data_IF_295949806956
#
_entry.id   IF_295949806956
#
_cell.length_a   1.000
_cell.length_b   1.000
_cell.length_c   1.000
_cell.angle_alpha   90.00
_cell.angle_beta   90.00
_cell.angle_gamma   90.00
#
_symmetry.space_group_name_H-M   'P 1'
#
loop_
_entity.id
_entity.type
_entity.pdbx_description
1 polymer ?
#
# COMPACT_ATOMS: atom_id res chain seq x y z
N UNK A 1 14.68 -5.92 -12.82
CA UNK A 1 14.62 -5.53 -11.17
C UNK A 1 13.42 -5.72 -10.28
N UNK A 2 13.33 -6.02 -9.07
CA UNK A 2 12.14 -6.42 -8.08
C UNK A 2 11.56 -5.14 -8.03
N UNK A 3 10.06 -5.34 -8.20
CA UNK A 3 8.86 -4.20 -8.31
C UNK A 3 9.08 -4.67 -6.34
N UNK A 4 8.69 -3.30 -5.61
CA UNK A 4 8.38 -3.40 -4.50
C UNK A 4 6.87 -3.42 -4.13
N UNK A 5 6.11 -3.74 -3.79
CA UNK A 5 4.54 -4.16 -3.32
C UNK A 5 4.43 -3.50 -1.93
N UNK A 6 3.53 -2.76 -1.67
CA UNK A 6 2.79 -1.95 -0.27
C UNK A 6 1.70 -2.58 -0.30
N UNK A 7 1.37 -3.13 0.91
CA UNK A 7 -0.11 -3.07 1.27
C UNK A 7 -0.77 -2.55 1.96
N UNK A 8 -1.34 -1.43 2.00
CA UNK A 8 -2.09 -0.28 3.54
C UNK A 8 -3.20 -0.75 3.88
N UNK A 9 -3.26 -0.98 4.76
CA UNK A 9 -4.55 -1.48 5.38
C UNK A 9 -5.07 -0.59 6.19
N UNK A 10 -6.47 -0.30 5.58
CA UNK A 10 -7.10 0.94 6.44
C UNK A 10 -8.63 0.80 6.93
N UNK A 11 -9.24 1.23 7.71
CA UNK A 11 -10.35 1.49 8.52
C UNK A 11 -10.96 2.86 8.78
N UNK A 12 -11.95 2.58 7.67
CA UNK A 12 -12.68 4.26 7.29
C UNK A 12 -13.41 4.33 9.04
N UNK A 13 -13.40 5.48 9.91
CA UNK A 13 -13.83 5.80 11.09
C UNK A 13 -15.35 6.40 10.48
N UNK A 14 -15.96 6.40 11.76
CA UNK A 14 -17.29 7.20 12.09
C UNK A 14 -17.33 8.42 11.67
N UNK A 15 -16.62 9.25 11.49
CA UNK A 15 -15.66 10.80 10.81
C UNK A 15 -16.75 10.02 9.41
N UNK A 16 -15.85 9.38 8.42
CA UNK A 16 -16.01 8.93 7.11
C UNK A 16 -17.20 8.87 6.82
N UNK A 17 -17.94 7.75 7.44
CA UNK A 17 -19.49 7.12 7.79
C UNK A 17 -20.31 8.09 7.61
N UNK A 18 -20.37 8.96 8.51
CA UNK A 18 -20.94 10.39 8.69
C UNK A 18 -21.42 11.02 7.47
N UNK A 19 -20.80 11.32 6.79
CA UNK A 19 -20.35 11.67 5.48
C UNK A 19 -21.67 11.15 4.45
N UNK A 20 -22.12 11.95 3.70
CA UNK A 20 -23.03 11.22 2.25
C UNK A 20 -22.21 11.01 1.34
N UNK A 21 -22.74 10.06 0.45
CA UNK A 21 -21.93 9.11 -1.16
C UNK A 21 -21.78 10.41 -1.14
N UNK A 22 -22.09 11.20 -1.82
CA UNK A 22 -22.02 12.76 -2.37
C UNK A 22 -20.63 13.35 -2.23
N UNK A 23 -20.83 13.65 -0.82
CA UNK A 23 -19.50 14.27 -0.26
C UNK A 23 -18.58 13.59 -0.13
N UNK A 24 -18.60 12.34 0.57
CA UNK A 24 -17.10 11.46 -0.27
C UNK A 24 -16.62 11.18 -1.58
N UNK A 25 -17.35 10.70 -2.32
CA UNK A 25 -17.06 10.93 -3.90
C UNK A 25 -16.47 12.33 -4.06
N UNK A 26 -17.12 13.54 -3.75
CA UNK A 26 -15.89 14.89 -4.05
C UNK A 26 -14.81 15.01 -3.20
N UNK A 27 -14.61 14.34 -2.24
CA UNK A 27 -13.57 14.29 -1.20
C UNK A 27 -12.27 13.74 -2.30
N UNK A 28 -12.77 12.71 -2.11
CA UNK A 28 -11.90 11.39 -3.38
C UNK A 28 -11.73 12.12 -4.59
N UNK A 29 -12.18 12.95 -4.72
CA UNK A 29 -12.18 12.93 -6.40
C UNK A 29 -10.88 14.14 -6.07
N UNK A 30 -11.63 15.45 -5.49
CA UNK A 30 -10.71 16.57 -5.18
C UNK A 30 -9.80 16.70 -4.12
N UNK A 31 -9.84 15.55 -3.26
CA UNK A 31 -8.15 15.51 -2.36
C UNK A 31 -7.45 14.70 -2.21
N UNK A 32 -7.80 13.19 -2.58
CA UNK A 32 -7.27 12.21 -2.51
C UNK A 32 -6.59 11.85 -4.35
N UNK A 33 -7.00 11.86 -4.62
CA UNK A 33 -6.63 11.23 -6.49
C UNK A 33 -5.61 12.19 -6.56
N UNK A 34 -5.55 13.73 -7.08
CA UNK A 34 -4.40 14.45 -6.96
C UNK A 34 -3.73 14.36 -6.26
N UNK A 35 -3.44 13.82 -5.08
CA UNK A 35 -2.12 13.52 -4.81
C UNK A 35 -1.54 12.26 -4.74
N UNK A 36 -2.27 10.96 -5.21
CA UNK A 36 -1.97 10.07 -6.28
C UNK A 36 -1.20 10.30 -7.75
N UNK A 37 -1.81 11.19 -8.45
CA UNK A 37 -1.45 11.24 -9.92
C UNK A 37 -0.54 12.08 -9.54
N UNK A 38 0.39 12.82 -8.67
CA UNK A 38 1.61 13.73 -8.46
C UNK A 38 2.74 12.59 -8.95
N UNK A 39 2.33 11.45 -8.66
CA UNK A 39 3.43 9.68 -8.48
C UNK A 39 3.17 8.80 -9.33
N UNK A 40 3.63 9.04 -10.86
CA UNK A 40 2.95 8.01 -11.88
C UNK A 40 3.88 7.07 -12.05
N UNK A 41 4.88 6.88 -11.58
CA UNK A 41 5.94 6.30 -10.85
C UNK A 41 5.65 4.93 -9.73
N UNK A 42 4.22 5.26 -8.80
CA UNK A 42 3.71 4.41 -8.45
C UNK A 42 2.58 4.04 -8.45
N UNK A 43 2.55 2.58 -9.31
CA UNK A 43 0.88 2.31 -9.64
C UNK A 43 0.06 1.92 -8.26
N UNK A 44 -1.37 2.24 -8.50
CA UNK A 44 -2.15 2.52 -7.15
C UNK A 44 -2.90 1.79 -7.49
N UNK A 45 -3.63 0.97 -6.18
CA UNK A 45 -5.19 -0.07 -6.58
C UNK A 45 -5.73 0.27 -5.28
N UNK A 46 -7.24 0.12 -5.20
CA UNK A 46 -7.75 -0.07 -4.30
C UNK A 46 -9.06 -0.87 -4.19
N UNK A 47 -9.15 -1.76 -2.87
CA UNK A 47 -9.51 -2.82 -2.65
C UNK A 47 -10.75 -2.87 -1.52
N UNK A 48 -11.75 -2.83 -1.70
CA UNK A 48 -13.23 -3.16 -0.79
C UNK A 48 -13.01 -4.53 0.49
N UNK A 49 -12.45 -3.89 1.80
CA UNK A 49 -12.89 -5.08 2.34
C UNK A 49 -13.72 -5.80 3.45
N UNK A 50 -14.60 -4.19 3.32
CA UNK A 50 -15.50 -4.29 4.35
C UNK A 50 -16.61 -4.96 4.46
N UNK A 51 -16.77 -5.74 3.09
CA UNK A 51 -17.71 -6.51 2.75
C UNK A 51 -17.68 -8.33 2.91
N UNK A 52 -16.08 -8.62 3.49
CA UNK A 52 -15.28 -9.55 3.78
C UNK A 52 -14.43 -10.19 5.26
N UNK A 53 -14.49 -8.77 5.79
CA UNK A 53 -13.96 -8.64 7.19
C UNK A 53 -13.79 -7.83 7.64
N UNK A 54 -14.10 -7.82 9.06
CA UNK A 54 -14.30 -6.69 9.64
C UNK A 54 -12.72 -6.18 10.89
N UNK A 55 -11.57 -6.52 10.02
CA UNK A 55 -10.72 -6.24 10.24
C UNK A 55 -10.03 -5.58 9.59
N UNK A 56 -10.46 -4.86 7.91
CA UNK A 56 -9.92 -3.76 7.39
C UNK A 56 -10.95 -3.46 6.60
N UNK A 57 -11.61 -2.40 6.73
CA UNK A 57 -12.76 -1.85 5.64
C UNK A 57 -11.86 -1.97 4.02
N UNK A 58 -10.54 -0.86 4.09
CA UNK A 58 -10.01 -0.57 2.89
C UNK A 58 -8.37 -1.05 2.44
N UNK A 59 -8.00 -1.67 1.15
CA UNK A 59 -6.57 -1.97 1.30
C UNK A 59 -5.96 -0.77 0.07
N UNK A 60 -5.25 -0.15 0.21
CA UNK A 60 -4.62 0.35 -0.70
C UNK A 60 -3.32 -0.87 -1.42
N UNK A 61 -2.72 -0.91 -2.26
CA UNK A 61 -1.86 -1.73 -2.79
C UNK A 61 -1.06 -0.53 -4.05
N UNK A 62 -0.04 -0.36 -3.51
CA UNK A 62 1.32 0.29 -3.83
C UNK A 62 2.38 -0.50 -4.49
N UNK A 63 2.48 -0.01 -5.85
CA UNK A 63 3.50 -0.78 -6.61
C UNK A 63 4.84 0.18 -7.12
N UNK A 64 5.77 -0.47 -7.52
CA UNK A 64 6.94 0.58 -7.73
C UNK A 64 8.00 -0.12 -7.52
N UNK A 65 9.26 0.43 -9.01
CA UNK A 65 10.44 0.14 -8.91
C UNK A 65 11.01 1.54 -8.16
N UNK A 66 10.52 2.38 -7.61
CA UNK A 66 11.19 4.09 -7.89
C UNK A 66 10.74 3.82 -6.06
N UNK A 67 12.00 3.94 -5.40
CA UNK A 67 11.33 4.02 -3.63
C UNK A 67 11.43 5.47 -3.82
N UNK A 68 12.25 6.30 -3.91
CA UNK A 68 11.66 7.76 -4.06
C UNK A 68 10.61 8.27 -4.38
N UNK A 69 10.05 7.94 -5.13
CA UNK A 69 8.83 8.28 -5.68
C UNK A 69 8.01 7.41 -4.53
N UNK A 70 8.18 6.49 -3.76
CA UNK A 70 7.30 6.00 -2.92
C UNK A 70 6.92 7.05 -1.82
N UNK A 71 8.40 7.03 -1.30
CA UNK A 71 8.89 7.90 -0.43
C UNK A 71 7.86 9.25 -0.43
N UNK A 72 7.80 9.85 -0.97
CA UNK A 72 7.43 10.97 -1.92
C UNK A 72 5.88 10.90 -1.62
N UNK A 73 5.50 9.96 -2.02
CA UNK A 73 4.09 9.64 -1.90
C UNK A 73 3.21 9.34 -0.72
N UNK A 74 3.98 8.72 0.20
CA UNK A 74 3.83 9.00 1.82
C UNK A 74 4.12 9.94 2.34
N UNK A 75 4.79 10.53 2.03
CA UNK A 75 5.17 12.07 2.43
C UNK A 75 3.76 13.17 1.98
N UNK A 76 3.46 12.93 0.37
CA UNK A 76 2.26 13.68 0.33
C UNK A 76 0.79 13.56 0.64
N UNK A 77 0.73 12.10 1.09
CA UNK A 77 -0.26 11.53 1.80
C UNK A 77 -0.12 12.31 2.86
N UNK A 78 1.19 12.37 3.84
CA UNK A 78 0.64 12.73 5.15
C UNK A 78 0.44 13.97 5.64
N UNK A 79 0.51 14.68 3.95
CA UNK A 79 0.82 16.32 4.56
C UNK A 79 -0.97 17.03 3.68
N UNK A 80 -1.02 16.08 3.39
CA UNK A 80 -2.61 16.49 2.47
C UNK A 80 -3.66 16.11 3.27
N UNK A 81 -4.53 17.29 2.92
CA UNK A 81 -5.82 16.79 4.23
C UNK A 81 -6.34 15.40 3.89
N UNK A 82 -6.42 14.27 3.13
CA UNK A 82 -6.29 12.88 3.38
C UNK A 82 -5.76 12.67 5.04
N UNK A 83 -4.85 12.85 5.39
CA UNK A 83 -4.60 12.83 7.12
C UNK A 83 -5.00 13.06 7.98
N UNK A 84 -4.86 14.46 7.63
CA UNK A 84 -5.66 15.31 8.61
C UNK A 84 -6.80 15.70 9.46
N UNK A 85 -8.07 14.91 8.55
CA UNK A 85 -9.32 14.49 8.87
C UNK A 85 -9.27 13.13 9.06
N UNK A 86 -10.05 13.23 10.07
CA UNK A 86 -9.85 11.52 11.03
C UNK A 86 -10.82 10.52 10.20
N UNK A 87 -10.71 10.47 8.84
CA UNK A 87 -11.44 9.88 7.97
C UNK A 87 -10.99 7.97 7.98
N UNK A 88 -10.12 8.26 7.84
CA UNK A 88 -9.60 6.60 7.76
C UNK A 88 -8.19 6.46 9.01
N UNK A 89 -8.17 5.55 9.46
CA UNK A 89 -7.19 4.82 10.78
C UNK A 89 -6.04 3.79 9.70
N UNK A 90 -4.81 4.15 9.61
CA UNK A 90 -3.71 3.10 8.93
C UNK A 90 -3.90 1.88 10.11
N UNK A 91 -4.12 0.61 9.65
CA UNK A 91 -4.25 -0.65 10.95
C UNK A 91 -2.45 -1.39 10.65
N UNK A 92 -1.76 -1.32 9.47
CA UNK A 92 -0.83 -2.07 8.67
C UNK A 92 -0.27 -0.90 7.93
N UNK A 93 1.08 -1.18 7.21
CA UNK A 93 1.43 -1.75 6.17
C UNK A 93 2.64 -2.84 6.19
N UNK A 94 2.31 -3.04 4.90
CA UNK A 94 2.88 -4.82 4.91
C UNK A 94 3.89 -4.72 3.55
N UNK A 95 5.26 -4.12 3.73
CA UNK A 95 6.10 -4.13 2.45
C UNK A 95 6.20 -5.95 2.16
N UNK A 96 6.39 -5.90 0.78
CA UNK A 96 6.82 -7.13 0.01
C UNK A 96 7.47 -6.61 -1.38
N UNK A 97 7.98 -7.79 -1.93
CA UNK A 97 8.79 -7.98 -2.97
C UNK A 97 7.73 -9.22 -3.94
N UNK A 98 7.30 -9.05 -4.98
CA UNK A 98 6.48 -9.78 -5.99
C UNK A 98 7.27 -10.72 -6.00
N UNK A 99 6.52 -11.93 -5.73
CA UNK A 99 7.69 -13.31 -6.35
C UNK A 99 8.08 -13.58 -7.38
N UNK A 100 9.17 -14.12 -7.41
CA UNK A 100 9.61 -14.48 -8.86
C UNK A 100 10.21 -16.07 -8.68
N UNK A 101 9.53 -16.67 -7.96
CA UNK A 101 9.67 -18.09 -8.01
C UNK A 101 10.57 -18.74 -9.00
N UNK A 102 10.59 -18.07 -10.55
CA UNK A 102 10.84 -18.92 -11.84
C UNK A 102 12.54 -18.05 -11.59
N UNK A 103 12.67 -16.76 -11.39
CA UNK A 103 13.99 -16.16 -11.26
C UNK A 103 15.04 -17.32 -9.62
N UNK A 104 14.26 -17.30 -8.86
CA UNK A 104 15.36 -18.08 -7.52
C UNK A 104 15.39 -19.74 -8.22
N UNK A 105 14.82 -20.05 -9.07
CA UNK A 105 14.59 -21.72 -9.57
C UNK A 105 16.09 -21.45 -10.33
N UNK A 106 16.11 -20.18 -11.50
CA UNK A 106 17.25 -19.86 -12.28
C UNK A 106 18.11 -19.88 -11.80
N UNK A 107 18.56 -19.15 -10.72
CA UNK A 107 19.77 -18.74 -10.07
C UNK A 107 20.59 -20.14 -9.53
N UNK A 108 21.81 -20.12 -10.03
CA UNK A 108 22.33 -21.32 -9.72
C UNK A 108 22.52 -21.29 -8.29
N UNK A 109 22.58 -22.45 -7.43
CA UNK A 109 22.32 -22.70 -6.06
C UNK A 109 23.52 -22.02 -5.49
N UNK A 110 23.48 -20.80 -5.04
CA UNK A 110 24.90 -20.40 -4.53
C UNK A 110 25.06 -20.74 -3.45
N UNK A 111 26.16 -21.68 -2.49
CA UNK A 111 26.63 -22.38 -1.39
C UNK A 111 25.55 -22.80 -0.75
N UNK A 112 25.77 -24.13 -0.83
CA UNK A 112 25.04 -25.01 0.24
C UNK A 112 26.66 -24.87 0.87
N UNK A 113 27.38 -24.14 1.40
CA UNK A 113 28.06 -24.77 2.46
C UNK A 113 28.03 -23.89 3.69
N UNK A 114 27.20 -24.11 4.79
CA UNK A 114 27.26 -23.67 6.05
C UNK A 114 26.37 -24.79 7.21
N UNK A 115 26.82 -25.69 7.36
CA UNK A 115 26.33 -26.48 8.99
C UNK A 115 27.18 -27.84 8.91
N UNK A 116 28.36 -28.34 9.17
CA UNK A 116 28.77 -29.52 9.24
C UNK A 116 28.46 -29.14 11.02
N UNK A 117 27.97 -29.66 11.51
CA UNK A 117 27.48 -29.83 13.29
C UNK A 117 28.26 -31.34 13.35
N UNK A 118 29.19 -30.64 14.32
CA UNK A 118 29.70 -32.17 14.77
C UNK A 118 28.98 -32.59 16.13
N UNK A 119 28.80 -33.85 15.84
CA UNK A 119 27.52 -34.71 16.83
C UNK A 119 28.37 -34.82 18.32
#
# INVERSE_FOLDING_TARGET
>A
MFKHTFFIHLNATPAWLALSRRARSEYIAQQLFPVFARFPAVNVRFFDGEYFSAQVSDIIMLETNDLPSYYALIDAIRDSEVIQKPYFTVAAILPTVESSLESYEAAPAQGQDLLTIPL
#
